data_IF_811915338933
#
_entry.id   IF_811915338933
#
_cell.length_a   1.000
_cell.length_b   1.000
_cell.length_c   1.000
_cell.angle_alpha   90.00
_cell.angle_beta   90.00
_cell.angle_gamma   90.00
#
_symmetry.space_group_name_H-M   'P 1'
#
loop_
_entity.id
_entity.type
_entity.pdbx_description
1 polymer ?
#
# COMPACT_ATOMS: atom_id res chain seq x y z
N UNK A 1 17.04 19.83 -13.22
CA UNK A 1 17.63 19.80 -14.85
C UNK A 1 17.60 18.03 -14.43
N UNK A 2 17.12 17.20 -14.71
CA UNK A 2 17.14 15.30 -15.03
C UNK A 2 17.30 14.88 -16.17
N UNK A 3 18.06 15.60 -17.10
CA UNK A 3 18.40 14.79 -18.22
C UNK A 3 19.50 13.38 -18.12
N UNK A 4 19.24 12.35 -18.83
CA UNK A 4 19.90 11.47 -19.23
C UNK A 4 21.15 10.42 -18.74
N UNK A 5 20.56 9.59 -17.70
CA UNK A 5 21.20 8.26 -17.66
C UNK A 5 20.08 7.61 -17.84
N UNK A 6 19.81 7.06 -18.54
CA UNK A 6 18.99 5.85 -18.40
C UNK A 6 19.70 4.37 -18.53
N UNK A 7 20.23 4.45 -17.85
CA UNK A 7 21.11 2.92 -17.21
C UNK A 7 20.12 2.09 -17.74
N UNK A 8 20.07 0.96 -17.99
CA UNK A 8 18.93 0.22 -18.55
C UNK A 8 19.27 -0.74 -17.38
N UNK A 9 18.93 -0.68 -16.30
CA UNK A 9 18.52 -1.70 -14.85
C UNK A 9 18.21 -2.86 -15.46
N UNK A 10 19.34 -3.17 -14.71
CA UNK A 10 19.25 -5.15 -14.33
C UNK A 10 18.43 -5.49 -13.66
N UNK A 11 17.86 -6.93 -14.30
CA UNK A 11 16.65 -7.15 -13.20
C UNK A 11 16.50 -7.46 -11.73
N UNK A 12 18.03 -7.57 -11.52
CA UNK A 12 18.64 -7.71 -9.91
C UNK A 12 18.25 -6.09 -9.00
N UNK A 13 18.30 -5.12 -9.73
CA UNK A 13 18.41 -3.79 -9.14
C UNK A 13 17.01 -3.44 -9.04
N UNK A 14 16.04 -3.57 -10.18
CA UNK A 14 14.90 -3.83 -10.00
C UNK A 14 13.73 -4.58 -8.81
N UNK A 15 14.71 -5.59 -8.89
CA UNK A 15 14.21 -6.72 -7.34
C UNK A 15 14.99 -5.70 -6.23
N UNK A 16 15.96 -5.34 -6.44
CA UNK A 16 16.36 -4.72 -5.15
C UNK A 16 15.38 -3.35 -5.04
N UNK A 17 15.24 -2.74 -5.98
CA UNK A 17 14.17 -1.80 -5.43
C UNK A 17 13.04 -1.87 -5.04
N UNK A 18 12.26 -2.95 -5.86
CA UNK A 18 11.09 -3.54 -5.02
C UNK A 18 11.15 -3.95 -3.49
N UNK A 19 12.07 -5.02 -3.33
CA UNK A 19 12.38 -5.28 -1.79
C UNK A 19 12.64 -3.97 -0.87
N UNK A 20 13.55 -3.01 -1.53
CA UNK A 20 13.41 -1.68 -0.43
C UNK A 20 11.86 -1.40 -0.15
N UNK A 21 11.33 -1.18 -1.59
CA UNK A 21 10.28 -0.25 -1.25
C UNK A 21 8.81 -1.27 -0.35
N UNK A 22 8.86 -2.57 -0.90
CA UNK A 22 8.23 -3.45 0.29
C UNK A 22 8.09 -3.56 1.62
N UNK A 23 9.50 -3.53 2.11
CA UNK A 23 10.21 -3.18 3.35
C UNK A 23 9.44 -2.15 4.06
N UNK A 24 9.72 -0.75 3.12
CA UNK A 24 9.25 0.65 3.67
C UNK A 24 7.78 0.59 4.09
N UNK A 25 7.21 0.08 2.94
CA UNK A 25 5.39 0.34 2.94
C UNK A 25 4.86 -0.66 3.96
N UNK A 26 5.33 -2.38 4.19
CA UNK A 26 4.78 -3.07 5.29
C UNK A 26 5.04 -2.34 6.68
N UNK A 27 6.48 -1.50 6.47
CA UNK A 27 6.75 -1.06 8.53
C UNK A 27 5.84 0.00 7.99
N UNK A 28 5.68 0.84 7.35
CA UNK A 28 5.00 2.86 7.92
C UNK A 28 4.10 2.48 7.40
N UNK A 29 3.01 1.49 6.94
CA UNK A 29 1.36 1.55 6.84
C UNK A 29 1.04 0.38 8.28
N UNK A 30 1.97 -0.82 8.71
CA UNK A 30 1.73 -1.44 9.93
C UNK A 30 2.06 -0.15 11.31
N UNK A 31 3.24 0.77 11.08
CA UNK A 31 2.97 1.88 12.26
C UNK A 31 1.78 2.33 12.52
N UNK A 32 0.55 2.66 11.40
CA UNK A 32 -0.65 3.05 11.44
C UNK A 32 -1.40 2.21 12.54
N UNK A 33 -1.44 1.07 13.03
CA UNK A 33 -1.71 0.26 13.99
C UNK A 33 -1.31 1.28 15.30
N UNK A 34 -0.33 1.59 15.67
CA UNK A 34 -0.10 2.57 17.31
C UNK A 34 -1.08 3.55 17.47
N UNK A 35 -1.41 4.27 16.78
CA UNK A 35 -2.28 5.65 17.29
C UNK A 35 -3.66 5.23 16.48
N UNK A 36 -4.31 4.27 15.83
CA UNK A 36 -5.46 3.47 15.78
C UNK A 36 -5.64 3.58 16.99
N UNK A 37 -5.11 2.11 17.59
CA UNK A 37 -5.07 1.29 19.03
C UNK A 37 -5.22 2.00 19.53
N UNK A 38 -4.12 2.90 20.52
CA UNK A 38 -3.59 3.70 21.84
C UNK A 38 -3.91 4.60 22.06
N UNK A 39 -4.01 5.91 21.11
CA UNK A 39 -4.19 7.00 20.83
C UNK A 39 -5.49 7.54 21.11
N UNK A 40 -5.97 8.08 21.52
CA UNK A 40 -7.39 9.25 21.77
C UNK A 40 -7.48 9.76 20.42
N UNK A 41 -9.03 9.68 19.70
CA UNK A 41 -9.46 10.27 18.62
C UNK A 41 -8.64 10.99 17.88
N UNK A 42 -9.17 12.62 19.01
CA UNK A 42 -8.84 13.98 18.75
C UNK A 42 -7.00 13.84 18.20
N UNK A 43 -6.22 13.15 18.65
CA UNK A 43 -5.01 12.75 18.27
C UNK A 43 -4.07 11.86 17.59
N UNK A 44 -4.94 10.89 16.81
CA UNK A 44 -5.34 10.02 15.68
C UNK A 44 -5.65 11.04 14.69
N UNK A 45 -6.75 11.44 14.44
CA UNK A 45 -6.92 12.68 13.51
C UNK A 45 -5.73 13.63 13.50
N UNK A 46 -5.34 14.31 14.40
CA UNK A 46 -4.13 15.24 14.03
C UNK A 46 -3.10 14.67 13.22
N UNK A 47 -2.38 13.26 14.09
CA UNK A 47 -1.35 12.59 13.45
C UNK A 47 -1.81 12.07 11.97
N UNK A 48 -3.19 12.00 11.41
CA UNK A 48 -3.57 11.60 10.34
C UNK A 48 -3.14 12.69 9.09
N UNK A 49 -3.84 13.76 9.91
CA UNK A 49 -3.78 15.26 9.27
C UNK A 49 -2.59 15.23 8.76
N UNK A 50 -1.65 15.54 9.57
CA UNK A 50 -0.23 16.19 10.20
C UNK A 50 0.96 15.28 9.06
N UNK A 51 0.35 13.77 8.90
CA UNK A 51 1.25 12.79 7.75
C UNK A 51 0.86 13.02 6.35
N UNK A 52 -0.23 13.20 6.38
CA UNK A 52 -1.02 13.42 4.48
C UNK A 52 -1.03 15.12 4.40
N UNK A 53 -0.53 16.28 5.52
CA UNK A 53 0.02 17.35 4.73
C UNK A 53 1.14 17.21 4.41
N UNK A 54 2.04 16.42 5.34
CA UNK A 54 3.47 16.42 4.60
C UNK A 54 3.72 15.62 3.67
N UNK A 55 3.01 14.54 3.23
CA UNK A 55 2.84 13.85 2.15
C UNK A 55 2.65 14.44 1.06
N UNK A 56 1.35 15.11 0.89
CA UNK A 56 0.88 16.39 0.20
C UNK A 56 1.96 17.25 -0.44
N UNK A 57 2.77 17.98 0.64
CA UNK A 57 3.95 18.77 0.42
C UNK A 57 4.65 17.79 -0.80
N UNK A 58 4.89 16.60 0.14
CA UNK A 58 5.99 15.88 -1.14
C UNK A 58 5.67 15.82 -1.92
N UNK A 59 4.45 15.07 -2.60
CA UNK A 59 3.72 14.90 -3.85
C UNK A 59 4.26 16.41 -4.84
N UNK A 60 3.88 17.24 -4.13
CA UNK A 60 3.93 18.74 -4.97
C UNK A 60 5.00 19.43 -4.79
N UNK A 61 6.15 18.68 -4.59
CA UNK A 61 7.61 18.88 -4.46
C UNK A 61 8.15 20.25 -3.93
N UNK A 62 7.12 20.10 -2.54
CA UNK A 62 7.76 21.38 -2.01
C UNK A 62 9.02 20.97 -1.38
N UNK A 63 10.16 22.23 -1.85
CA UNK A 63 11.50 22.15 -2.11
C UNK A 63 12.22 21.77 -0.81
N UNK A 64 11.93 22.36 0.51
CA UNK A 64 12.50 22.28 1.51
C UNK A 64 12.00 20.36 1.85
N UNK A 65 11.34 20.28 1.91
CA UNK A 65 11.05 18.65 1.76
C UNK A 65 11.87 17.47 1.07
N UNK A 66 11.27 17.91 -0.29
CA UNK A 66 12.62 17.23 -1.28
C UNK A 66 13.80 16.87 -0.94
N UNK A 67 14.34 18.03 -0.54
CA UNK A 67 15.67 18.29 -0.33
C UNK A 67 15.83 17.04 1.13
N UNK A 68 15.29 17.61 1.77
CA UNK A 68 14.97 16.45 3.32
C UNK A 68 15.08 14.99 3.01
N UNK A 69 14.09 14.74 2.30
CA UNK A 69 13.58 13.50 2.09
C UNK A 69 14.16 13.47 0.52
N UNK A 70 15.09 13.40 -0.06
CA UNK A 70 16.09 13.51 -1.19
C UNK A 70 16.35 11.98 -1.79
N UNK A 71 17.19 11.31 -0.78
CA UNK A 71 17.86 9.97 -0.38
C UNK A 71 16.70 8.93 -0.60
N UNK A 72 15.60 8.78 0.44
CA UNK A 72 14.27 8.22 -0.07
C UNK A 72 13.90 8.45 -1.25
N UNK A 73 13.65 9.72 -1.80
CA UNK A 73 12.71 9.15 -3.05
C UNK A 73 13.74 9.08 -3.96
N UNK A 74 15.04 9.07 -4.02
CA UNK A 74 16.02 8.63 -5.48
C UNK A 74 16.23 7.09 -4.87
N UNK A 75 16.08 6.19 -3.65
CA UNK A 75 16.64 4.95 -2.94
C UNK A 75 14.79 4.19 -2.95
N UNK A 76 13.74 4.44 -3.09
CA UNK A 76 12.40 3.77 -2.97
C UNK A 76 11.37 4.61 -4.06
N UNK A 77 11.67 5.80 -4.81
CA UNK A 77 10.48 5.94 -5.68
C UNK A 77 10.86 5.61 -6.96
N UNK A 78 9.87 4.79 -7.92
CA UNK A 78 9.82 4.62 -9.32
C UNK A 78 9.99 5.23 -9.96
N UNK A 79 10.83 5.47 -11.06
CA UNK A 79 11.25 6.32 -12.18
C UNK A 79 9.95 6.89 -12.70
N UNK A 80 8.96 6.06 -13.12
CA UNK A 80 7.60 6.98 -13.49
C UNK A 80 6.69 7.82 -12.35
N UNK A 81 7.14 7.49 -11.14
CA UNK A 81 6.55 8.55 -9.68
C UNK A 81 7.35 9.63 -9.38
N UNK A 82 8.44 10.14 -9.68
CA UNK A 82 9.59 11.03 -9.44
C UNK A 82 9.00 12.37 -9.99
N UNK A 83 7.96 12.49 -10.93
CA UNK A 83 7.17 13.56 -11.22
C UNK A 83 6.22 13.82 -10.12
N UNK A 84 5.77 12.81 -9.06
CA UNK A 84 4.92 13.31 -8.29
C UNK A 84 5.54 12.13 -7.09
N UNK A 85 6.68 12.59 -6.25
CA UNK A 85 7.07 11.01 -5.50
C UNK A 85 6.24 10.75 -4.07
N UNK A 86 6.01 9.81 -3.61
CA UNK A 86 5.30 9.42 -2.62
C UNK A 86 3.72 9.58 -2.49
N UNK A 87 3.04 9.32 -3.84
CA UNK A 87 2.09 9.47 -4.49
C UNK A 87 1.41 8.28 -3.64
N UNK A 88 1.72 6.87 -4.09
CA UNK A 88 1.25 6.02 -3.70
C UNK A 88 0.75 5.89 -2.10
N UNK A 89 1.92 6.04 -1.15
CA UNK A 89 1.75 6.29 0.08
C UNK A 89 0.49 7.37 0.46
N UNK A 90 0.73 8.75 -0.24
CA UNK A 90 -0.62 9.37 -0.59
C UNK A 90 -1.59 8.22 -0.44
N UNK A 91 -1.58 7.66 -1.68
CA UNK A 91 -3.03 7.19 -1.49
C UNK A 91 -3.91 6.29 -0.10
N UNK A 92 -2.71 5.67 0.17
CA UNK A 92 -2.50 4.45 1.22
C UNK A 92 -3.15 5.14 2.38
N UNK A 93 -2.25 6.36 2.68
CA UNK A 93 -2.56 6.99 3.72
C UNK A 93 -4.05 7.77 3.98
N UNK A 94 -4.39 8.44 2.73
CA UNK A 94 -5.84 8.59 2.74
C UNK A 94 -6.64 7.86 2.39
N UNK A 95 -6.78 6.33 2.05
CA UNK A 95 -7.76 5.08 2.39
C UNK A 95 -8.09 4.64 3.46
N UNK A 96 -6.25 4.63 4.34
CA UNK A 96 -6.76 4.38 5.74
C UNK A 96 -7.27 5.06 6.54
N UNK A 97 -7.16 6.37 6.07
CA UNK A 97 -7.78 7.64 6.86
C UNK A 97 -9.42 7.54 6.65
N UNK A 98 -9.71 7.28 5.41
CA UNK A 98 -11.16 7.90 5.40
C UNK A 98 -11.86 6.15 6.34
N UNK A 99 -11.38 5.00 5.97
CA UNK A 99 -11.65 3.67 6.76
C UNK A 99 -11.47 3.90 8.17
N UNK A 100 -10.60 4.65 8.67
CA UNK A 100 -10.90 4.94 10.04
C UNK A 100 -11.67 6.21 10.58
N UNK A 101 -12.09 7.52 9.63
CA UNK A 101 -13.21 8.06 10.46
C UNK A 101 -14.32 7.45 10.09
N UNK A 102 -14.64 6.53 9.07
CA UNK A 102 -15.94 6.13 9.14
C UNK A 102 -16.49 5.12 9.96
N UNK A 103 -15.17 4.10 9.93
CA UNK A 103 -15.41 2.50 10.62
C UNK A 103 -14.32 2.43 12.39
N UNK A 104 -13.65 3.91 13.03
CA UNK A 104 -12.48 3.66 13.36
C UNK A 104 -11.77 2.34 13.52
N UNK A 105 -11.90 1.96 14.82
CA UNK A 105 -10.46 0.54 15.00
C UNK A 105 -11.04 -0.56 13.92
N UNK A 106 -12.09 -0.62 13.44
CA UNK A 106 -12.42 -1.77 12.54
C UNK A 106 -11.25 -1.48 10.96
N UNK A 107 -10.92 0.22 10.87
CA UNK A 107 -9.92 -0.24 9.54
C UNK A 107 -8.52 -0.28 10.36
N UNK A 108 -8.37 -1.01 10.98
CA UNK A 108 -6.70 -2.23 11.56
C UNK A 108 -6.80 -3.18 10.30
N UNK A 109 -8.25 -3.50 10.09
CA UNK A 109 -8.13 -4.99 9.30
C UNK A 109 -7.64 -4.03 7.44
N UNK A 110 -7.72 -2.85 7.28
CA UNK A 110 -7.54 -2.14 6.34
C UNK A 110 -5.92 -2.24 6.22
N UNK A 111 -5.66 -1.50 6.92
CA UNK A 111 -3.73 -1.36 7.09
C UNK A 111 -3.36 -2.38 7.36
N UNK A 112 -3.82 -3.82 7.73
CA UNK A 112 -2.77 -4.94 7.65
C UNK A 112 -3.12 -5.93 6.59
N UNK A 113 -4.15 -5.53 5.91
CA UNK A 113 -4.61 -6.17 4.47
C UNK A 113 -3.65 -5.47 3.33
N UNK A 114 -3.78 -4.30 3.71
CA UNK A 114 -2.70 -3.51 2.63
C UNK A 114 -1.42 -3.90 2.53
N UNK A 115 -0.92 -3.77 3.95
CA UNK A 115 0.37 -4.07 4.60
C UNK A 115 1.31 -5.29 3.67
N UNK A 116 0.42 -6.32 4.54
CA UNK A 116 0.32 -7.21 4.27
C UNK A 116 0.65 -8.12 2.55
N UNK A 117 -0.68 -7.78 1.87
CA UNK A 117 -1.30 -8.19 0.66
C UNK A 117 -0.27 -7.56 -0.26
N UNK A 118 -0.23 -6.00 -0.47
CA UNK A 118 0.83 -5.66 -1.14
C UNK A 118 1.95 -5.91 -1.37
N UNK A 119 2.65 -6.12 -0.10
CA UNK A 119 4.25 -6.76 -0.14
C UNK A 119 4.10 -8.56 -0.23
N UNK A 120 3.38 -8.57 -0.23
CA UNK A 120 3.11 -10.44 -0.82
C UNK A 120 3.23 -10.36 -2.36
N UNK A 121 2.03 -9.85 -3.03
CA UNK A 121 1.81 -9.61 -4.04
C UNK A 121 3.04 -9.26 -5.12
N UNK A 122 3.51 -8.23 -4.69
CA UNK A 122 4.57 -7.30 -5.75
C UNK A 122 5.84 -8.12 -5.69
N UNK A 123 6.22 -8.47 -4.54
CA UNK A 123 7.66 -9.84 -3.99
C UNK A 123 7.47 -10.70 -5.22
N UNK A 124 6.43 -11.76 -4.35
CA UNK A 124 6.18 -12.76 -5.23
C UNK A 124 6.26 -12.51 -6.92
N UNK A 125 5.08 -11.94 -6.93
CA UNK A 125 5.26 -11.42 -8.18
C UNK A 125 6.32 -11.42 -9.12
N UNK A 126 7.18 -10.49 -8.37
CA UNK A 126 8.12 -10.02 -9.29
C UNK A 126 9.57 -11.15 -9.34
N UNK A 127 9.50 -12.23 -8.50
CA UNK A 127 10.06 -13.06 -8.67
C UNK A 127 9.57 -14.34 -8.94
N UNK A 128 8.34 -14.76 -9.00
CA UNK A 128 7.65 -15.69 -9.48
C UNK A 128 6.71 -15.52 -10.99
N UNK A 129 6.38 -14.45 -11.04
CA UNK A 129 5.14 -14.08 -11.71
C UNK A 129 5.87 -14.57 -12.98
N UNK A 130 5.02 -15.27 -13.58
CA UNK A 130 5.08 -16.02 -15.24
C UNK A 130 3.82 -15.86 -15.97
N UNK A 131 2.47 -15.51 -15.26
CA UNK A 131 1.41 -15.75 -16.01
C UNK A 131 1.00 -13.79 -15.55
N UNK A 132 0.43 -12.93 -16.52
CA UNK A 132 -0.10 -12.03 -16.35
C UNK A 132 -1.60 -12.49 -16.36
N UNK A 133 -2.34 -10.97 -15.53
CA UNK A 133 -3.69 -11.25 -15.15
C UNK A 133 -4.24 -10.71 -17.28
N UNK A 134 -5.05 -10.60 -17.94
CA UNK A 134 -5.56 -10.97 -19.26
C UNK A 134 -5.97 -9.33 -18.78
N UNK A 135 -6.63 -9.13 -17.91
CA UNK A 135 -7.39 -8.02 -17.69
C UNK A 135 -6.46 -6.61 -17.30
N UNK A 136 -5.31 -7.15 -16.31
CA UNK A 136 -4.10 -6.29 -15.69
C UNK A 136 -2.86 -6.77 -16.14
N UNK A 137 -2.22 -5.81 -17.17
CA UNK A 137 -0.91 -6.86 -17.24
C UNK A 137 -0.09 -6.56 -16.34
N UNK A 138 -0.08 -5.00 -15.20
CA UNK A 138 0.94 -4.91 -14.48
C UNK A 138 0.46 -5.86 -13.25
N UNK A 139 0.23 -6.73 -13.22
CA UNK A 139 0.01 -7.58 -11.78
C UNK A 139 0.08 -8.93 -12.99
N UNK A 140 0.16 -10.13 -11.98
CA UNK A 140 0.47 -11.54 -12.28
C UNK A 140 -0.58 -12.33 -11.41
N UNK A 141 -0.87 -13.74 -11.53
CA UNK A 141 -1.65 -14.37 -11.49
C UNK A 141 -1.00 -14.99 -9.78
N UNK A 142 0.24 -15.08 -10.00
CA UNK A 142 1.49 -15.82 -8.90
C UNK A 142 1.31 -14.61 -7.48
N UNK A 143 1.19 -12.91 -8.27
CA UNK A 143 1.17 -12.14 -7.15
C UNK A 143 0.01 -12.08 -6.80
N UNK A 144 -1.37 -12.30 -7.25
CA UNK A 144 -2.51 -12.11 -7.16
C UNK A 144 -3.08 -12.98 -5.87
N UNK A 145 -2.35 -14.33 -6.07
CA UNK A 145 -2.69 -15.40 -5.40
C UNK A 145 -1.87 -15.50 -4.26
N UNK A 146 -0.40 -15.15 -4.42
CA UNK A 146 0.32 -14.91 -3.14
C UNK A 146 -0.15 -13.92 -2.08
N UNK A 147 -1.00 -12.41 -2.64
CA UNK A 147 -1.93 -11.50 -2.14
C UNK A 147 -3.25 -12.09 -1.10
N UNK A 148 -3.43 -12.91 -1.92
CA UNK A 148 -4.91 -13.81 -1.27
C UNK A 148 -4.61 -14.85 0.17
N UNK A 149 -3.20 -15.37 -0.33
CA UNK A 149 -2.47 -16.40 0.39
C UNK A 149 -2.64 -15.85 1.82
N UNK A 150 -1.48 -14.87 1.69
CA UNK A 150 -0.81 -14.17 2.97
C UNK A 150 -1.97 -13.30 3.77
N UNK A 151 -2.92 -12.84 2.87
CA UNK A 151 -3.92 -11.79 3.55
C UNK A 151 -5.03 -12.82 4.97
N UNK A 152 -5.34 -13.72 3.96
CA UNK A 152 -6.43 -14.89 4.73
C UNK A 152 -5.42 -15.69 5.85
N UNK A 153 -4.32 -16.09 5.19
CA UNK A 153 -3.21 -16.78 6.77
C UNK A 153 -3.04 -15.77 7.84
N UNK A 154 -2.77 -14.15 7.60
CA UNK A 154 -3.10 -13.23 8.39
C UNK A 154 -4.55 -12.62 9.12
N UNK A 155 -5.23 -12.97 8.66
CA UNK A 155 -7.16 -12.71 9.15
C UNK A 155 -7.73 -14.02 9.65
N UNK A 156 -6.92 -15.17 9.74
CA UNK A 156 -7.65 -16.07 10.21
C UNK A 156 -7.08 -16.21 11.98
N UNK A 157 -6.25 -15.28 11.77
CA UNK A 157 -5.63 -14.99 13.78
C UNK A 157 -6.94 -14.48 14.54
N UNK A 158 -8.01 -13.38 13.73
CA UNK A 158 -8.37 -12.39 13.62
C UNK A 158 -9.89 -12.25 13.52
N UNK A 159 -10.49 -12.52 12.36
CA UNK A 159 -11.83 -12.49 12.33
C UNK A 159 -12.53 -14.09 11.80
N UNK A 160 -11.83 -15.54 12.06
CA UNK A 160 -12.37 -16.70 11.76
C UNK A 160 -12.30 -17.12 10.38
N UNK A 161 -12.36 -18.24 10.03
CA UNK A 161 -12.08 -18.88 8.51
C UNK A 161 -13.07 -17.95 7.40
N UNK A 162 -14.50 -17.89 7.87
CA UNK A 162 -15.33 -17.45 6.81
C UNK A 162 -15.06 -15.84 6.74
N UNK A 163 -15.15 -14.98 7.33
CA UNK A 163 -14.47 -13.76 7.10
C UNK A 163 -13.38 -13.81 6.79
N UNK A 164 -12.56 -14.32 7.06
CA UNK A 164 -10.96 -14.30 6.67
C UNK A 164 -11.05 -14.84 4.72
N UNK A 165 -11.28 -15.61 4.68
CA UNK A 165 -11.56 -16.15 3.26
C UNK A 165 -12.43 -15.36 2.54
N UNK A 166 -14.07 -14.53 2.92
CA UNK A 166 -14.58 -13.55 2.52
C UNK A 166 -13.90 -11.56 1.90
N UNK A 167 -13.18 -11.66 2.85
CA UNK A 167 -12.48 -10.58 3.23
C UNK A 167 -11.00 -10.77 1.89
N UNK A 168 -10.37 -11.34 1.97
CA UNK A 168 -8.92 -12.09 1.57
C UNK A 168 -9.28 -12.34 0.13
N UNK A 169 -10.36 -12.72 -0.65
CA UNK A 169 -11.08 -13.08 -1.91
C UNK A 169 -11.52 -11.32 -2.66
N UNK A 170 -12.25 -10.67 -1.45
CA UNK A 170 -12.74 -9.75 -2.34
C UNK A 170 -11.35 -8.49 -2.27
N UNK A 171 -10.05 -8.45 -1.13
CA UNK A 171 -9.09 -7.63 -1.45
C UNK A 171 -8.53 -8.07 -2.59
N UNK A 172 -8.37 -9.26 -3.15
CA UNK A 172 -7.38 -9.66 -4.04
C UNK A 172 -7.91 -9.53 -5.03
N UNK A 173 -9.28 -9.57 -5.16
CA UNK A 173 -9.82 -8.78 -6.58
C UNK A 173 -9.57 -7.44 -6.39
N UNK A 174 -9.83 -6.72 -5.77
CA UNK A 174 -9.35 -5.54 -5.74
C UNK A 174 -8.20 -5.03 -6.30
N UNK A 175 -7.49 -5.66 -5.38
CA UNK A 175 -5.65 -5.21 -6.17
C UNK A 175 -5.64 -5.80 -7.63
N UNK A 176 -6.22 -6.90 -7.82
CA UNK A 176 -5.94 -7.43 -9.50
C UNK A 176 -6.19 -6.38 -10.46
N UNK A 177 -7.73 -6.09 -10.38
CA UNK A 177 -8.56 -5.02 -11.12
C UNK A 177 -7.91 -4.18 -11.68
N UNK A 178 -7.42 -3.12 -12.69
CA UNK A 178 -7.23 -2.08 -13.15
C UNK A 178 -8.03 -1.14 -13.28
N UNK A 179 -8.28 -0.51 -11.87
CA UNK A 179 -9.49 0.36 -11.56
C UNK A 179 -8.99 1.69 -12.02
N UNK A 180 -9.41 3.19 -11.98
CA UNK A 180 -9.00 4.35 -11.64
C UNK A 180 -8.53 4.98 -10.89
N UNK A 181 -9.04 4.47 -9.82
CA UNK A 181 -8.87 4.81 -8.23
C UNK A 181 -7.78 3.89 -8.25
N UNK A 182 -6.41 4.25 -7.33
CA UNK A 182 -5.65 4.18 -6.97
C UNK A 182 -5.65 2.48 -5.81
N UNK A 183 -4.90 1.30 -5.78
CA UNK A 183 -5.10 -0.39 -5.27
C UNK A 183 -5.29 0.47 -3.68
N UNK A 184 -4.08 0.87 -3.41
CA UNK A 184 -3.41 1.77 -2.00
C UNK A 184 -4.87 1.92 -1.15
N UNK A 185 -5.27 3.01 -1.90
CA UNK A 185 -6.76 3.87 -1.55
C UNK A 185 -7.77 2.30 -0.81
N UNK A 186 -8.22 1.80 -2.44
CA UNK A 186 -9.02 1.18 -2.79
C UNK A 186 -9.43 0.25 -1.57
N UNK A 187 -8.08 -0.65 -1.40
CA UNK A 187 -8.15 -1.71 -0.90
C UNK A 187 -8.66 -1.92 1.07
N UNK A 188 -7.91 -0.74 1.82
CA UNK A 188 -8.74 -0.14 2.91
C UNK A 188 -9.92 0.02 2.73
N UNK A 189 -10.28 0.75 2.18
CA UNK A 189 -11.89 1.32 2.23
C UNK A 189 -12.62 0.37 1.51
N UNK A 190 -12.84 -0.53 1.25
CA UNK A 190 -13.54 -1.55 0.29
C UNK A 190 -13.96 -2.88 1.64
N UNK A 191 -12.41 -3.18 1.65
CA UNK A 191 -12.20 -4.21 3.01
C UNK A 191 -12.55 -3.54 4.21
N UNK A 192 -12.61 -2.62 4.34
CA UNK A 192 -12.96 -2.24 6.43
C UNK A 192 -14.90 -2.00 6.11
N UNK A 193 -15.26 -1.10 5.19
CA UNK A 193 -16.44 -1.59 4.72
C UNK A 193 -17.26 -2.75 4.45
N UNK A 194 -16.87 -4.05 3.81
CA UNK A 194 -16.92 -4.99 3.99
C UNK A 194 -17.28 -5.68 5.12
N UNK A 195 -16.13 -5.45 6.01
CA UNK A 195 -16.13 -6.21 7.70
C UNK A 195 -17.22 -5.30 8.06
N UNK A 196 -17.08 -4.18 8.20
CA UNK A 196 -18.46 -3.55 9.35
C UNK A 196 -20.18 -3.90 8.80
N UNK A 197 -19.94 -4.38 7.58
CA UNK A 197 -21.58 -5.22 7.03
C UNK A 197 -22.11 -6.49 7.63
N UNK A 198 -20.45 -7.20 8.23
CA UNK A 198 -20.99 -8.76 8.02
C UNK A 198 -20.07 -8.96 10.10
#
# INVERSE_FOLDING_TARGET
MFTQESERYSDRDELSLEIKRQVFHLFLILLWCVPINHFPYQLTLLIFSTVIAVNLLVVYRYEPLIGLFHRFIVELEREKNLSRPGIQALYANLGIFLSYILFGKLSLLGVVILAVGDSFSTLIGKVFGRHELFFNPEKTWEGTLSFFLSVYIVLLLWVGFEKALLLSCIASIVEAMRLKVDDNFLVPVIVTSLAYLM
#
